data_IF_250700249741
#
_entry.id   IF_250700249741
#
_cell.length_a   1.000
_cell.length_b   1.000
_cell.length_c   1.000
_cell.angle_alpha   90.00
_cell.angle_beta   90.00
_cell.angle_gamma   90.00
#
_symmetry.space_group_name_H-M   'P 1'
#
loop_
_entity.id
_entity.type
_entity.pdbx_description
1 polymer ?
#
# COMPACT_ATOMS: atom_id res chain seq x y z
N UNK A 1 48.51 23.34 14.48
CA UNK A 1 48.87 24.74 15.75
C UNK A 1 47.80 25.74 15.18
N UNK A 2 47.10 26.51 15.50
CA UNK A 2 46.37 26.39 16.86
C UNK A 2 44.98 26.08 16.95
N UNK A 3 44.58 25.12 17.69
CA UNK A 3 43.61 25.85 19.30
C UNK A 3 42.61 26.88 18.94
N UNK A 4 41.78 26.25 20.38
CA UNK A 4 40.69 25.50 20.87
C UNK A 4 39.54 26.44 21.53
N UNK A 5 38.76 25.62 21.73
CA UNK A 5 37.91 26.18 22.71
C UNK A 5 36.70 27.07 22.77
N UNK A 6 35.57 26.54 23.58
CA UNK A 6 35.06 25.97 23.87
C UNK A 6 33.38 26.14 24.38
N UNK A 7 32.63 25.27 24.78
CA UNK A 7 31.55 25.27 25.53
C UNK A 7 30.63 26.59 26.18
N UNK A 8 29.41 26.47 26.01
CA UNK A 8 28.41 26.18 27.06
C UNK A 8 27.32 25.73 27.10
N UNK A 9 26.95 24.57 27.74
CA UNK A 9 25.47 24.70 28.55
C UNK A 9 24.33 25.32 29.45
N UNK A 10 23.23 25.66 29.68
CA UNK A 10 22.07 24.54 29.80
C UNK A 10 20.86 25.49 30.20
N UNK A 11 19.96 25.36 30.85
CA UNK A 11 18.64 24.41 30.70
C UNK A 11 16.98 25.40 30.51
N UNK A 12 16.79 24.49 30.66
CA UNK A 12 15.18 24.41 31.06
C UNK A 12 14.60 25.35 32.25
N UNK A 13 13.27 25.97 31.96
CA UNK A 13 12.19 26.32 32.92
C UNK A 13 11.06 26.76 32.50
N UNK A 14 9.93 25.66 32.23
CA UNK A 14 8.63 25.42 33.51
C UNK A 14 7.89 26.89 33.66
N UNK A 15 6.54 26.48 33.23
CA UNK A 15 5.44 26.85 33.82
C UNK A 15 4.67 27.61 33.14
N UNK A 16 3.28 27.97 33.53
CA UNK A 16 2.22 26.72 33.89
C UNK A 16 0.73 26.32 33.75
N UNK A 17 0.19 25.19 33.74
CA UNK A 17 -1.15 25.39 34.25
C UNK A 17 -1.98 25.66 34.95
N UNK A 18 -2.73 26.57 35.14
CA UNK A 18 -3.84 26.66 36.16
C UNK A 18 -4.85 27.03 36.48
N UNK A 19 -6.06 27.10 36.11
CA UNK A 19 -7.12 27.37 37.22
C UNK A 19 -8.08 28.54 37.12
N UNK A 20 -9.30 28.79 36.19
CA UNK A 20 -10.43 29.05 37.17
C UNK A 20 -10.70 30.46 37.85
N UNK A 21 -11.16 31.26 37.52
CA UNK A 21 -12.73 32.25 37.87
C UNK A 21 -13.62 32.27 37.20
N UNK A 22 -14.44 32.07 37.89
CA UNK A 22 -16.17 32.74 37.49
C UNK A 22 -16.13 34.16 37.99
N UNK A 23 -17.46 34.23 37.91
CA UNK A 23 -17.79 35.97 37.95
C UNK A 23 -17.83 37.11 36.55
N UNK A 24 -18.78 37.42 35.67
CA UNK A 24 -19.44 38.31 36.14
C UNK A 24 -20.79 38.24 35.62
N UNK A 25 -22.30 38.14 35.65
CA UNK A 25 -23.47 38.73 35.21
C UNK A 25 -23.42 40.15 34.61
N UNK A 26 -23.94 40.59 33.69
CA UNK A 26 -25.36 40.33 33.33
C UNK A 26 -25.57 41.19 32.04
N UNK A 27 -26.31 40.53 31.46
CA UNK A 27 -27.16 41.67 30.72
C UNK A 27 -26.42 42.46 29.29
N UNK A 28 -26.82 41.75 27.60
CA UNK A 28 -27.57 42.14 26.86
C UNK A 28 -28.21 40.94 25.89
N UNK A 29 -29.95 41.02 26.01
CA UNK A 29 -30.62 40.49 24.90
C UNK A 29 -30.29 40.97 23.52
N UNK A 30 -29.30 40.19 23.12
CA UNK A 30 -29.72 39.85 21.33
C UNK A 30 -29.90 38.65 21.38
N UNK A 31 -31.56 38.23 20.46
CA UNK A 31 -32.27 37.97 19.57
C UNK A 31 -30.58 36.13 19.23
N UNK A 32 -30.72 35.19 19.41
CA UNK A 32 -30.49 34.18 18.60
C UNK A 32 -31.55 33.59 18.68
N UNK A 33 -32.75 33.52 17.62
CA UNK A 33 -33.28 32.82 17.30
C UNK A 33 -32.56 31.75 16.30
N UNK A 34 -31.81 30.66 17.23
CA UNK A 34 -31.75 29.15 16.84
C UNK A 34 -33.13 28.94 16.43
N UNK A 35 -32.44 29.07 14.93
CA UNK A 35 -34.05 28.18 13.91
C UNK A 35 -33.78 26.77 14.89
N UNK A 36 -35.53 26.13 15.06
CA UNK A 36 -35.67 24.99 15.29
C UNK A 36 -35.27 23.84 15.10
N UNK A 37 -35.15 24.04 13.42
CA UNK A 37 -34.33 22.98 12.54
C UNK A 37 -33.05 22.85 13.08
N UNK A 38 -32.19 24.10 13.22
CA UNK A 38 -31.16 24.18 13.54
C UNK A 38 -30.58 22.99 15.21
N UNK A 39 -31.26 23.00 15.99
CA UNK A 39 -31.30 22.54 17.60
C UNK A 39 -31.78 20.88 16.97
N UNK A 40 -32.60 20.71 16.61
CA UNK A 40 -33.10 19.18 15.88
C UNK A 40 -32.30 18.56 14.60
N UNK A 41 -31.51 19.80 13.81
CA UNK A 41 -30.65 18.93 13.52
C UNK A 41 -29.34 18.79 13.99
N UNK A 42 -28.85 19.43 15.75
CA UNK A 42 -27.88 18.76 16.39
C UNK A 42 -28.20 17.93 16.91
N UNK A 43 -29.37 17.87 17.78
CA UNK A 43 -30.18 16.76 18.55
C UNK A 43 -29.84 15.19 17.73
N UNK A 44 -30.57 15.25 16.29
CA UNK A 44 -30.14 14.57 15.30
C UNK A 44 -28.78 13.83 14.99
N UNK A 45 -28.10 14.79 14.58
CA UNK A 45 -26.08 14.83 14.91
C UNK A 45 -25.64 13.88 15.87
N UNK A 46 -25.83 14.29 16.62
CA UNK A 46 -25.63 13.79 18.10
C UNK A 46 -26.31 12.18 18.32
N UNK A 47 -27.71 12.02 18.26
CA UNK A 47 -28.19 10.86 17.89
C UNK A 47 -27.17 9.86 16.93
N UNK A 48 -27.07 9.78 15.93
CA UNK A 48 -26.12 9.35 14.54
C UNK A 48 -24.96 9.50 15.28
N UNK A 49 -24.38 10.33 15.71
CA UNK A 49 -22.71 10.00 16.40
C UNK A 49 -22.60 9.02 17.38
N UNK A 50 -24.02 9.11 18.28
CA UNK A 50 -24.13 8.35 19.15
C UNK A 50 -24.32 6.61 18.87
N UNK A 51 -25.22 6.13 17.75
CA UNK A 51 -25.28 5.37 16.65
C UNK A 51 -24.05 4.70 16.53
N UNK A 52 -23.23 5.58 15.66
CA UNK A 52 -22.10 4.91 15.11
C UNK A 52 -21.24 4.29 16.48
N UNK A 53 -20.87 5.42 17.38
CA UNK A 53 -20.42 5.09 18.82
C UNK A 53 -20.56 3.66 19.25
N UNK A 54 -22.22 3.71 19.14
CA UNK A 54 -22.35 2.29 19.20
C UNK A 54 -22.03 1.16 18.78
N UNK A 55 -22.74 1.35 17.18
CA UNK A 55 -22.31 0.41 16.13
C UNK A 55 -21.10 -0.16 16.37
N UNK A 56 -19.73 1.43 16.53
CA UNK A 56 -18.34 1.25 16.74
C UNK A 56 -17.84 0.05 17.93
N UNK A 57 -18.71 0.35 19.14
CA UNK A 57 -18.35 -0.69 20.20
C UNK A 57 -18.83 -2.14 19.61
N UNK A 58 -19.90 -2.20 19.16
CA UNK A 58 -20.76 -3.40 19.23
C UNK A 58 -19.92 -4.41 17.59
N UNK A 59 -19.45 -3.60 16.87
CA UNK A 59 -18.60 -4.50 16.32
C UNK A 59 -17.04 -4.80 16.77
N UNK A 60 -16.83 -3.80 17.70
CA UNK A 60 -15.46 -4.29 18.41
C UNK A 60 -15.22 -5.47 19.97
N UNK A 61 -17.12 -6.01 19.83
CA UNK A 61 -17.40 -6.87 21.02
C UNK A 61 -16.65 -8.47 20.74
N UNK A 62 -16.38 -8.60 19.13
CA UNK A 62 -15.77 -10.11 18.90
C UNK A 62 -14.75 -10.09 18.11
N UNK A 63 -13.89 -9.24 18.97
CA UNK A 63 -12.51 -9.25 18.47
C UNK A 63 -11.90 -10.99 18.65
N UNK A 64 -12.94 -12.29 17.50
CA UNK A 64 -11.97 -13.58 17.74
C UNK A 64 -10.09 -12.91 18.17
N UNK A 65 -9.77 -14.16 18.66
CA UNK A 65 -7.87 -14.17 18.84
C UNK A 65 -7.60 -13.61 17.76
N UNK A 66 -6.96 -12.40 17.68
CA UNK A 66 -6.16 -11.74 16.92
C UNK A 66 -4.52 -12.36 16.96
N UNK A 67 -4.51 -13.34 16.14
CA UNK A 67 -3.19 -13.68 16.27
C UNK A 67 -2.16 -12.82 15.75
N UNK A 68 -1.16 -12.21 16.35
CA UNK A 68 -0.36 -11.08 15.47
C UNK A 68 1.10 -12.08 14.95
N UNK A 69 1.10 -12.16 13.88
CA UNK A 69 2.01 -12.35 13.12
C UNK A 69 3.47 -11.39 13.05
N UNK A 70 3.38 -10.69 13.53
CA UNK A 70 4.29 -9.77 13.47
C UNK A 70 5.05 -10.28 15.19
N UNK A 71 6.32 -10.39 14.24
CA UNK A 71 7.88 -10.65 15.88
C UNK A 71 7.16 -12.41 16.34
N UNK A 72 6.30 -13.01 14.91
CA UNK A 72 5.94 -14.51 15.30
C UNK A 72 7.42 -14.98 14.87
N UNK A 73 7.39 -16.56 14.90
CA UNK A 73 8.34 -17.61 14.43
C UNK A 73 7.74 -17.90 12.71
N UNK A 74 6.45 -17.79 12.48
CA UNK A 74 5.95 -17.80 10.88
C UNK A 74 6.21 -16.45 10.36
N UNK A 75 6.63 -15.10 10.96
CA UNK A 75 6.80 -13.97 10.16
C UNK A 75 8.28 -14.20 8.87
N UNK A 76 9.29 -14.32 9.46
CA UNK A 76 10.23 -14.51 8.41
C UNK A 76 9.86 -15.42 7.37
N UNK A 77 9.49 -17.02 7.60
CA UNK A 77 8.95 -17.78 6.73
C UNK A 77 8.03 -17.51 5.19
N UNK A 78 7.24 -16.58 6.53
CA UNK A 78 5.96 -15.87 5.05
C UNK A 78 6.60 -14.77 4.38
N UNK A 79 7.63 -14.57 5.22
CA UNK A 79 7.54 -12.56 4.31
C UNK A 79 8.67 -13.01 3.57
N UNK A 80 9.20 -14.43 3.55
CA UNK A 80 10.32 -14.68 2.34
C UNK A 80 9.68 -15.06 0.93
N UNK A 81 8.35 -15.88 1.45
CA UNK A 81 7.42 -16.41 0.30
C UNK A 81 6.75 -15.60 -0.81
N UNK A 82 6.11 -14.50 0.08
CA UNK A 82 5.42 -13.41 0.21
C UNK A 82 6.43 -12.37 -1.02
N UNK A 83 7.36 -12.48 -0.56
CA UNK A 83 8.93 -11.58 -1.55
C UNK A 83 8.91 -12.22 -2.64
N UNK A 84 9.10 -13.69 -2.31
CA UNK A 84 9.44 -14.26 -3.87
C UNK A 84 8.07 -14.31 -4.69
N UNK A 85 7.17 -14.74 -4.25
CA UNK A 85 5.59 -14.17 -5.12
C UNK A 85 5.44 -13.01 -5.36
N UNK A 86 5.23 -12.18 -4.97
CA UNK A 86 5.02 -10.83 -5.28
C UNK A 86 5.68 -10.64 -6.94
N UNK A 87 6.63 -10.75 -7.45
CA UNK A 87 7.31 -9.88 -8.31
C UNK A 87 6.28 -10.82 -9.82
N UNK A 88 5.98 -12.15 -9.27
CA UNK A 88 5.19 -12.98 -10.37
C UNK A 88 4.02 -12.32 -10.30
N UNK A 89 3.05 -12.64 -9.42
CA UNK A 89 2.18 -12.56 -8.81
C UNK A 89 1.93 -10.67 -8.23
N UNK A 90 1.60 -9.60 -8.42
CA UNK A 90 1.57 -8.80 -8.13
C UNK A 90 0.15 -8.28 -6.81
N UNK A 91 -0.58 -9.07 -7.69
CA UNK A 91 -1.94 -9.22 -5.88
C UNK A 91 -2.13 -10.51 -5.87
N UNK A 92 -2.15 -10.55 -4.68
CA UNK A 92 -2.35 -11.63 -3.86
C UNK A 92 -3.61 -12.62 -4.42
N UNK A 93 -4.00 -13.50 -4.74
CA UNK A 93 -5.12 -14.59 -5.14
C UNK A 93 -6.28 -14.53 -3.62
N UNK A 94 -7.56 -14.62 -4.00
CA UNK A 94 -8.48 -14.48 -3.00
C UNK A 94 -9.13 -15.86 -3.22
N UNK A 95 -9.48 -16.91 -2.44
CA UNK A 95 -8.54 -17.77 -1.66
C UNK A 95 -6.99 -17.86 -2.60
N UNK A 96 -5.52 -17.45 -1.96
CA UNK A 96 -4.76 -18.18 -2.50
C UNK A 96 -4.23 -19.58 -1.89
N UNK A 97 -4.15 -20.51 -2.73
CA UNK A 97 -4.07 -22.10 -2.37
C UNK A 97 -2.87 -22.43 -1.98
N UNK A 98 -1.83 -21.97 -2.83
CA UNK A 98 -0.43 -22.04 -2.53
C UNK A 98 0.25 -21.49 -1.61
N UNK A 99 0.00 -19.94 -1.27
CA UNK A 99 0.14 -19.42 0.52
C UNK A 99 -0.94 -20.22 1.81
N UNK A 100 -2.20 -21.13 1.20
CA UNK A 100 -2.20 -21.67 2.15
C UNK A 100 -2.09 -22.97 2.89
N UNK A 101 -1.45 -24.04 1.05
CA UNK A 101 -0.35 -24.67 1.87
C UNK A 101 0.84 -24.59 2.42
N UNK A 102 1.53 -23.01 1.95
CA UNK A 102 2.65 -22.58 2.83
C UNK A 102 2.42 -22.80 4.00
N UNK A 103 1.53 -21.91 4.54
CA UNK A 103 0.87 -22.04 5.63
C UNK A 103 1.00 -23.30 6.45
N UNK A 104 -0.08 -24.33 6.39
CA UNK A 104 -0.27 -25.44 6.78
C UNK A 104 1.10 -26.20 6.65
N UNK A 105 1.78 -26.48 5.74
CA UNK A 105 3.39 -26.80 6.47
C UNK A 105 4.11 -26.19 7.35
N UNK A 106 4.19 -24.72 7.99
CA UNK A 106 4.98 -24.28 8.31
C UNK A 106 4.08 -24.38 9.77
N UNK A 107 3.06 -24.58 9.93
CA UNK A 107 2.22 -24.89 11.27
C UNK A 107 2.70 -26.38 11.46
N UNK A 108 3.15 -27.21 10.72
CA UNK A 108 3.62 -28.74 11.18
C UNK A 108 4.87 -28.71 11.64
N UNK A 109 5.66 -27.84 10.75
CA UNK A 109 7.39 -27.96 10.85
C UNK A 109 7.54 -27.22 11.97
N UNK A 110 6.67 -26.22 12.42
CA UNK A 110 7.04 -25.11 13.70
C UNK A 110 6.22 -25.94 14.70
N UNK A 111 5.51 -27.06 14.53
CA UNK A 111 4.75 -27.60 15.94
C UNK A 111 3.51 -26.78 16.43
N UNK A 112 3.15 -25.83 15.81
CA UNK A 112 2.50 -24.83 16.39
C UNK A 112 1.11 -25.44 16.45
N UNK A 113 0.61 -25.22 17.85
CA UNK A 113 -0.61 -25.70 18.30
C UNK A 113 -1.58 -24.14 18.45
N UNK A 114 -2.30 -24.31 17.23
CA UNK A 114 -3.29 -23.67 16.83
C UNK A 114 -4.21 -23.45 15.43
N UNK A 115 -5.36 -23.46 15.80
CA UNK A 115 -6.94 -23.78 14.91
C UNK A 115 -6.01 -23.28 13.58
N UNK A 116 -6.09 -23.42 12.09
CA UNK A 116 -5.35 -23.54 10.86
C UNK A 116 -6.53 -22.18 10.42
N UNK A 117 -7.68 -22.30 10.81
CA UNK A 117 -8.60 -21.67 10.35
C UNK A 117 -8.54 -20.20 11.03
N UNK A 118 -8.09 -20.10 11.81
CA UNK A 118 -7.79 -18.60 12.90
C UNK A 118 -5.87 -18.44 12.70
N UNK A 119 -5.15 -19.36 11.71
CA UNK A 119 -3.80 -18.56 11.85
C UNK A 119 -4.23 -17.59 10.58
N UNK A 120 -4.88 -19.02 9.53
CA UNK A 120 -5.22 -18.52 7.79
C UNK A 120 -5.59 -17.22 7.76
N UNK A 121 -6.58 -17.23 8.79
CA UNK A 121 -7.48 -15.42 8.53
C UNK A 121 -6.09 -14.40 9.11
N UNK A 122 -5.71 -14.70 10.09
CA UNK A 122 -4.46 -13.57 10.23
C UNK A 122 -3.52 -13.80 9.55
N UNK A 123 -2.85 -15.07 8.97
CA UNK A 123 -1.93 -14.61 7.36
C UNK A 123 -2.42 -13.90 6.03
N UNK A 124 -3.45 -14.17 6.30
CA UNK A 124 -4.14 -13.74 4.63
C UNK A 124 -4.13 -12.29 5.02
N UNK A 125 -4.66 -12.06 6.28
CA UNK A 125 -4.65 -10.42 6.68
C UNK A 125 -3.26 -9.38 6.25
N UNK A 126 -2.48 -10.46 6.78
CA UNK A 126 -0.63 -10.11 7.06
C UNK A 126 -0.27 -10.10 5.60
N UNK A 127 -0.30 -10.59 4.99
CA UNK A 127 0.18 -11.13 3.31
C UNK A 127 -0.77 -9.53 2.61
N UNK A 128 -1.79 -9.29 2.55
CA UNK A 128 -2.80 -8.53 1.81
C UNK A 128 -1.85 -6.74 2.62
N UNK A 129 -1.70 -7.13 3.95
CA UNK A 129 -1.05 -5.34 4.07
C UNK A 129 0.74 -5.48 3.47
N UNK A 130 1.07 -6.34 3.23
CA UNK A 130 2.48 -6.32 2.72
C UNK A 130 2.57 -6.30 1.59
N UNK A 131 1.36 -6.90 0.92
CA UNK A 131 1.41 -6.69 -0.55
C UNK A 131 0.75 -4.75 -1.37
N UNK A 132 0.06 -4.44 -0.19
CA UNK A 132 -0.24 -3.17 -0.57
C UNK A 132 1.42 -2.60 -0.20
N UNK A 133 2.29 -2.71 0.89
CA UNK A 133 3.73 -2.11 1.24
C UNK A 133 4.37 -2.73 -0.22
N UNK A 134 4.64 -3.52 -0.99
CA UNK A 134 5.28 -4.16 -1.43
C UNK A 134 4.87 -3.00 -2.84
N UNK A 135 3.36 -3.01 -3.46
CA UNK A 135 2.82 -2.24 -4.34
C UNK A 135 3.64 -0.23 -4.21
N UNK A 136 2.84 -0.14 -3.58
CA UNK A 136 3.62 0.78 -2.94
C UNK A 136 5.01 1.55 -3.23
N UNK A 137 5.93 0.68 -2.81
CA UNK A 137 7.29 0.64 -3.23
C UNK A 137 7.82 0.45 -4.75
N UNK A 138 7.00 -0.53 -5.33
CA UNK A 138 7.18 -0.91 -6.51
C UNK A 138 6.89 1.03 -7.35
N UNK A 139 5.83 0.79 -7.37
CA UNK A 139 5.07 2.10 -8.36
C UNK A 139 5.86 3.28 -7.69
N UNK A 140 6.62 3.83 -6.41
CA UNK A 140 7.31 4.67 -6.61
C UNK A 140 8.89 4.76 -6.90
N UNK A 141 9.07 3.38 -6.74
CA UNK A 141 10.39 3.42 -8.25
C UNK A 141 10.02 3.23 -9.65
N UNK A 142 8.66 3.25 -9.62
CA UNK A 142 8.30 2.71 -11.43
C UNK A 142 8.23 4.54 -11.80
N UNK A 143 7.55 5.15 -11.14
CA UNK A 143 7.50 6.61 -11.26
C UNK A 143 8.03 7.61 -10.96
N UNK A 144 9.66 6.97 -10.43
CA UNK A 144 10.63 8.06 -9.88
C UNK A 144 11.09 9.30 -10.76
N UNK A 145 11.39 10.65 -9.91
CA UNK A 145 12.01 11.24 -10.68
C UNK A 145 13.61 10.77 -10.99
N UNK A 146 13.88 10.36 -9.89
CA UNK A 146 15.66 10.01 -10.12
C UNK A 146 15.77 8.88 -11.43
N UNK A 147 15.45 7.72 -11.71
CA UNK A 147 15.62 7.10 -12.75
C UNK A 147 14.43 7.11 -13.63
N UNK A 148 14.85 7.23 -14.73
CA UNK A 148 13.09 7.06 -15.99
C UNK A 148 13.09 5.29 -15.73
N UNK A 149 12.18 4.98 -15.89
CA UNK A 149 11.81 3.54 -15.91
C UNK A 149 11.33 3.71 -17.41
N UNK A 150 11.27 4.36 -17.76
CA UNK A 150 11.00 4.23 -19.35
C UNK A 150 12.08 4.30 -20.62
N UNK A 151 13.27 4.51 -20.32
CA UNK A 151 14.35 3.62 -21.01
C UNK A 151 15.30 2.58 -20.81
N UNK A 152 14.66 1.90 -19.49
CA UNK A 152 15.20 0.80 -19.24
C UNK A 152 15.16 -0.39 -20.26
N UNK A 153 15.84 -1.76 -21.24
CA UNK A 153 15.49 -2.37 -21.33
C UNK A 153 14.25 -3.40 -20.34
N UNK A 154 13.38 -4.55 -20.65
CA UNK A 154 13.19 -5.22 -19.95
C UNK A 154 13.40 -5.82 -18.83
N UNK A 155 14.71 -6.35 -18.96
CA UNK A 155 15.61 -7.26 -18.11
C UNK A 155 15.77 -6.23 -16.86
N UNK A 156 16.36 -5.28 -17.41
CA UNK A 156 17.00 -3.79 -16.11
C UNK A 156 15.82 -3.10 -15.61
N UNK A 157 14.71 -3.12 -16.42
CA UNK A 157 13.27 -2.60 -15.44
C UNK A 157 12.85 -3.21 -14.57
N UNK A 158 12.99 -4.89 -15.01
CA UNK A 158 12.80 -6.07 -14.05
C UNK A 158 13.78 -6.13 -12.83
N UNK A 159 15.09 -5.73 -12.88
CA UNK A 159 16.06 -6.04 -12.10
C UNK A 159 15.82 -4.48 -10.89
N UNK A 160 15.78 -3.82 -11.24
CA UNK A 160 15.29 -2.38 -10.89
C UNK A 160 14.11 -2.51 -9.56
N UNK A 161 13.03 -2.92 -10.28
CA UNK A 161 11.61 -2.89 -9.97
C UNK A 161 12.04 -3.90 -8.38
N UNK A 162 12.42 -5.16 -9.31
CA UNK A 162 12.35 -6.08 -8.19
C UNK A 162 13.55 -6.73 -7.52
N UNK A 163 14.51 -6.56 -7.86
CA UNK A 163 15.45 -6.88 -7.00
C UNK A 163 15.76 -7.04 -5.64
N UNK A 164 14.94 -6.26 -4.91
CA UNK A 164 14.67 -6.47 -3.40
C UNK A 164 14.14 -7.51 -3.23
N UNK A 165 13.19 -8.39 -3.97
CA UNK A 165 11.93 -9.17 -3.62
C UNK A 165 12.84 -10.39 -4.16
N UNK A 166 13.36 -10.52 -5.80
CA UNK A 166 13.87 -12.09 -5.74
C UNK A 166 15.04 -11.25 -6.68
N UNK A 167 16.21 -11.75 -6.64
CA UNK A 167 17.27 -12.35 -7.50
C UNK A 167 17.06 -12.23 -8.89
N UNK A 168 15.94 -13.70 -8.53
CA UNK A 168 16.13 -14.23 -10.39
C UNK A 168 15.19 -13.58 -11.14
N UNK A 169 15.16 -12.67 -11.85
CA UNK A 169 14.35 -12.50 -13.14
C UNK A 169 13.62 -14.36 -13.83
N UNK A 170 12.41 -14.71 -13.90
CA UNK A 170 12.12 -15.54 -14.51
C UNK A 170 10.83 -15.04 -15.08
N UNK A 171 10.38 -16.03 -16.31
CA UNK A 171 9.77 -15.34 -17.06
C UNK A 171 8.41 -14.86 -16.87
N UNK A 172 8.05 -15.37 -15.19
CA UNK A 172 6.90 -14.58 -14.88
C UNK A 172 6.78 -13.22 -13.85
N UNK A 173 8.04 -13.14 -14.11
CA UNK A 173 8.52 -11.89 -13.33
C UNK A 173 8.83 -10.48 -14.53
N UNK A 174 9.32 -10.98 -15.90
CA UNK A 174 9.54 -10.64 -16.73
C UNK A 174 8.09 -10.16 -17.66
N UNK A 175 7.22 -10.98 -18.05
CA UNK A 175 5.63 -10.70 -18.05
C UNK A 175 5.35 -9.04 -17.26
N UNK A 176 5.12 -9.80 -16.12
CA UNK A 176 5.03 -8.77 -14.72
C UNK A 176 5.80 -7.06 -15.09
N UNK A 177 6.87 -7.19 -15.55
CA UNK A 177 7.69 -6.03 -15.86
C UNK A 177 6.90 -5.53 -17.41
N UNK A 178 6.98 -6.41 -18.38
CA UNK A 178 6.42 -5.62 -19.45
C UNK A 178 5.00 -5.23 -19.53
N UNK A 179 4.14 -5.59 -18.29
CA UNK A 179 2.76 -5.32 -18.40
C UNK A 179 2.50 -3.80 -17.77
N UNK A 180 3.33 -3.77 -16.33
CA UNK A 180 3.04 -2.89 -15.75
C UNK A 180 3.59 -1.57 -16.58
N UNK A 181 5.24 -1.63 -17.35
CA UNK A 181 5.33 -0.83 -18.21
C UNK A 181 4.15 -0.62 -19.03
N UNK A 182 4.02 -1.68 -20.29
CA UNK A 182 3.01 -1.09 -21.43
C UNK A 182 1.60 -0.38 -20.42
N UNK A 183 1.18 -0.33 -19.56
CA UNK A 183 0.31 0.02 -18.46
C UNK A 183 0.85 1.30 -18.57
N UNK A 184 2.03 1.76 -18.19
CA UNK A 184 2.69 3.04 -17.67
C UNK A 184 2.19 3.90 -18.81
N UNK A 185 3.13 2.89 -20.35
CA UNK A 185 2.96 3.70 -21.32
C UNK A 185 1.70 4.33 -21.96
N UNK A 186 0.28 3.70 -21.63
CA UNK A 186 -0.84 3.89 -22.42
C UNK A 186 -1.19 4.84 -21.47
N UNK A 187 -1.34 4.57 -20.14
CA UNK A 187 -1.44 5.69 -19.17
C UNK A 187 -0.69 7.12 -19.02
N UNK A 188 0.06 6.99 -19.92
CA UNK A 188 1.11 8.35 -20.11
C UNK A 188 1.82 8.61 -18.50
N UNK A 189 1.92 7.44 -18.33
CA UNK A 189 2.59 8.00 -16.29
C UNK A 189 4.16 7.79 -16.13
N UNK A 190 5.00 7.43 -17.63
CA UNK A 190 6.39 7.87 -17.15
C UNK A 190 6.89 8.99 -17.59
N UNK A 191 7.98 9.60 -17.26
CA UNK A 191 8.95 11.10 -17.32
C UNK A 191 8.44 11.58 -18.62
N UNK A 192 8.87 11.00 -19.98
CA UNK A 192 8.55 11.51 -21.12
C UNK A 192 7.32 11.93 -21.31
N UNK A 193 6.11 11.06 -20.58
CA UNK A 193 4.80 12.18 -20.91
C UNK A 193 4.50 12.89 -19.79
N UNK A 194 5.20 13.14 -18.78
CA UNK A 194 4.48 14.24 -18.24
C UNK A 194 4.27 15.39 -18.47
N UNK A 195 4.38 15.71 -19.57
CA UNK A 195 3.56 16.68 -20.22
C UNK A 195 2.04 17.02 -20.86
N UNK A 196 1.71 15.54 -20.64
CA UNK A 196 0.10 14.88 -21.13
C UNK A 196 -0.25 14.57 -19.72
N UNK A 197 -1.39 15.11 -19.56
CA UNK A 197 -2.23 15.05 -18.11
C UNK A 197 -2.51 13.02 -18.22
N UNK A 198 -1.77 12.35 -16.96
CA UNK A 198 -2.21 11.10 -16.55
C UNK A 198 -3.58 10.49 -16.91
N UNK A 199 -3.92 9.43 -17.30
CA UNK A 199 -5.35 9.27 -17.81
C UNK A 199 -5.73 7.94 -16.36
N UNK A 200 -4.91 7.97 -15.19
CA UNK A 200 -5.48 6.49 -14.32
C UNK A 200 -5.35 7.59 -12.88
N UNK A 201 -6.37 7.17 -12.60
CA UNK A 201 -7.17 7.71 -11.18
C UNK A 201 -6.11 6.69 -9.93
N UNK A 202 -6.92 5.86 -10.26
CA UNK A 202 -6.26 4.83 -9.67
C UNK A 202 -5.32 3.71 -9.92
N UNK A 203 -4.16 3.98 -10.11
CA UNK A 203 -3.26 3.21 -10.65
C UNK A 203 -3.48 1.53 -10.78
N UNK A 204 -3.37 1.62 -9.33
CA UNK A 204 -3.76 -0.06 -8.78
C UNK A 204 -4.98 -1.14 -9.43
N UNK A 205 -5.77 -0.21 -9.21
CA UNK A 205 -7.30 -0.83 -10.07
C UNK A 205 -7.12 -0.80 -11.00
N UNK A 206 -6.82 0.00 -12.17
CA UNK A 206 -6.69 0.48 -13.26
C UNK A 206 -5.51 -0.83 -13.84
N UNK A 207 -4.13 -1.04 -13.20
CA UNK A 207 -3.62 -1.73 -13.43
C UNK A 207 -4.03 -3.21 -13.50
N UNK A 208 -4.76 -3.64 -12.29
CA UNK A 208 -5.58 -4.93 -12.20
C UNK A 208 -6.62 -5.24 -13.37
N UNK A 209 -7.61 -4.07 -13.84
CA UNK A 209 -8.03 -4.28 -15.01
C UNK A 209 -7.97 -4.51 -16.08
N UNK A 210 -6.50 -3.66 -16.57
CA UNK A 210 -5.60 -3.84 -17.92
C UNK A 210 -4.90 -4.88 -17.75
N UNK A 211 -4.61 -5.65 -16.60
CA UNK A 211 -3.84 -7.25 -16.61
C UNK A 211 -5.34 -8.15 -16.98
N UNK A 212 -5.94 -7.95 -16.57
CA UNK A 212 -6.70 -9.26 -16.63
C UNK A 212 -7.27 -8.94 -17.84
N UNK A 213 -7.54 -7.90 -18.82
CA UNK A 213 -7.94 -7.83 -19.83
C UNK A 213 -6.69 -8.42 -20.90
N UNK A 214 -5.51 -8.34 -20.64
CA UNK A 214 -4.47 -9.55 -20.85
C UNK A 214 -4.39 -10.73 -20.95
N UNK A 215 -4.46 -10.94 -20.05
CA UNK A 215 -4.91 -12.21 -19.40
C UNK A 215 -5.79 -13.09 -20.23
N UNK A 216 -7.15 -12.67 -20.29
CA UNK A 216 -7.77 -12.84 -20.92
C UNK A 216 -8.06 -13.23 -22.76
N UNK A 217 -7.20 -12.53 -23.33
CA UNK A 217 -6.78 -12.28 -24.68
C UNK A 217 -5.75 -14.02 -24.89
N UNK A 218 -6.96 -14.49 -25.72
CA UNK A 218 -6.68 -15.87 -26.13
C UNK A 218 -5.34 -16.43 -27.17
N UNK A 219 -4.46 -14.83 -27.92
CA UNK A 219 -3.67 -15.08 -28.73
C UNK A 219 -2.63 -15.75 -27.90
N UNK A 220 -1.86 -16.71 -28.51
CA UNK A 220 -0.59 -17.63 -27.85
C UNK A 220 1.13 -16.37 -28.06
N UNK A 221 0.98 -15.45 -28.50
CA UNK A 221 2.31 -14.82 -29.20
C UNK A 221 1.84 -13.34 -28.53
N UNK A 222 0.45 -12.93 -27.63
CA UNK A 222 0.25 -11.94 -26.87
C UNK A 222 1.82 -10.99 -25.97
N UNK A 223 2.24 -12.00 -25.34
CA UNK A 223 3.21 -11.43 -24.41
C UNK A 223 5.09 -11.11 -25.46
N UNK A 224 5.12 -12.22 -26.88
CA UNK A 224 5.99 -11.61 -27.38
C UNK A 224 5.80 -10.45 -28.09
N UNK A 225 4.32 -10.49 -28.89
CA UNK A 225 3.62 -9.25 -29.20
C UNK A 225 3.91 -7.99 -28.42
N UNK A 226 4.01 -7.89 -26.95
CA UNK A 226 3.50 -6.87 -26.16
C UNK A 226 5.56 -6.21 -25.94
N UNK A 227 6.35 -7.81 -25.50
CA UNK A 227 7.60 -7.71 -25.39
C UNK A 227 8.29 -6.64 -26.41
N UNK A 228 7.77 -7.46 -27.81
CA UNK A 228 8.82 -6.26 -28.83
C UNK A 228 8.06 -4.79 -29.55
N UNK A 229 7.22 -4.43 -28.69
CA UNK A 229 6.43 -3.59 -28.78
C UNK A 229 7.13 -2.32 -27.81
N UNK A 230 7.23 -2.93 -26.40
CA UNK A 230 7.79 -2.19 -25.40
C UNK A 230 9.76 -2.36 -25.93
N UNK A 231 10.23 -3.02 -26.39
CA UNK A 231 11.75 -2.93 -27.17
C UNK A 231 11.37 -1.91 -28.31
N UNK A 232 11.14 -1.57 -29.01
CA UNK A 232 10.63 -1.00 -29.96
C UNK A 232 10.69 0.43 -29.49
N UNK A 233 9.59 0.68 -28.67
CA UNK A 233 9.49 2.25 -28.09
C UNK A 233 11.06 2.55 -27.35
N UNK A 234 11.56 1.69 -26.44
CA UNK A 234 13.41 2.50 -26.27
C UNK A 234 13.89 2.33 -27.23
N UNK A 235 14.08 2.07 -28.47
CA UNK A 235 14.81 1.77 -29.45
C UNK A 235 14.68 3.81 -30.00
N UNK A 236 13.21 3.85 -30.47
CA UNK A 236 12.77 5.07 -30.82
C UNK A 236 13.58 7.01 -29.23
N UNK A 237 13.28 5.77 -28.30
CA UNK A 237 13.30 6.58 -27.18
C UNK A 237 15.15 6.79 -27.32
N UNK A 238 15.90 6.19 -27.25
CA UNK A 238 17.63 6.16 -27.46
C UNK A 238 17.83 6.92 -28.47
N UNK A 239 17.13 6.93 -29.82
CA UNK A 239 17.61 7.43 -31.50
C UNK A 239 17.29 9.24 -31.12
N UNK A 240 16.16 9.56 -30.17
CA UNK A 240 15.69 10.81 -30.05
C UNK A 240 16.71 11.48 -28.91
#
# INVERSE_FOLDING_TARGET
>A
MYEDSQNSAVPEENRPESQDMFESQENNAALVHACTGCIENNELLRTILQELRDLKKSLNVEKEPRMVIENSPIEAPIMEYLKKNFPKKIFLGDPDLELKAKVISLIQSLGIKCDVPVMLRSINKYSSRKYVDFRRQTKSKLLSTQKDAGVLCIQDLGRYLFKKFTPDLNTKVEQTTIVLRAFCHEKKLLKKHHAAEPTSVDFWADFKAYRVALEEDEDPLKWDKLRAREERRIDRYVKL
#
